data_IF_159226490073
#
_entry.id   IF_159226490073
#
_cell.length_a   1.000
_cell.length_b   1.000
_cell.length_c   1.000
_cell.angle_alpha   90.00
_cell.angle_beta   90.00
_cell.angle_gamma   90.00
#
_symmetry.space_group_name_H-M   'P 1'
#
loop_
_entity.id
_entity.type
_entity.pdbx_description
1 polymer ?
#
# COMPACT_ATOMS: atom_id res chain seq x y z
N UNK A 1 7.01 2.59 -9.00
CA UNK A 1 6.29 1.92 -7.85
C UNK A 1 5.26 0.93 -8.36
N UNK A 2 4.23 1.21 -9.22
CA UNK A 2 2.79 0.35 -9.02
C UNK A 2 3.48 -0.95 -9.83
N UNK A 3 4.17 -0.63 -10.88
CA UNK A 3 4.65 -2.21 -11.73
C UNK A 3 6.16 -2.78 -11.01
N UNK A 4 6.43 -2.28 -9.97
CA UNK A 4 7.40 -3.20 -9.18
C UNK A 4 6.73 -3.78 -8.03
N UNK A 5 5.45 -3.05 -7.69
CA UNK A 5 4.61 -3.91 -6.53
C UNK A 5 3.77 -4.98 -7.35
N UNK A 6 3.58 -4.68 -8.49
CA UNK A 6 2.95 -6.00 -9.43
C UNK A 6 3.90 -6.84 -9.58
N UNK A 7 5.23 -6.91 -9.81
CA UNK A 7 6.21 -7.98 -10.50
C UNK A 7 6.80 -8.43 -9.10
N UNK A 8 6.29 -8.01 -7.86
CA UNK A 8 6.75 -8.36 -6.48
C UNK A 8 5.51 -9.56 -6.32
N UNK A 9 4.54 -9.78 -7.00
CA UNK A 9 3.56 -10.42 -7.05
C UNK A 9 4.47 -12.20 -6.80
N UNK A 10 5.07 -12.22 -8.07
CA UNK A 10 5.61 -13.77 -8.71
C UNK A 10 6.09 -14.21 -7.91
N UNK A 11 7.76 -13.46 -6.67
CA UNK A 11 8.09 -14.18 -5.91
C UNK A 11 7.60 -14.29 -4.43
N UNK A 12 6.52 -14.07 -4.23
CA UNK A 12 5.77 -13.88 -3.44
C UNK A 12 4.85 -15.15 -3.50
N UNK A 13 4.23 -15.01 -4.32
CA UNK A 13 3.17 -16.11 -4.68
C UNK A 13 3.80 -17.23 -4.70
N UNK A 14 5.53 -17.59 -5.00
CA UNK A 14 6.31 -18.76 -5.25
C UNK A 14 6.62 -19.36 -3.12
N UNK A 15 6.82 -17.91 -2.83
CA UNK A 15 7.25 -17.93 -1.04
C UNK A 15 5.79 -18.40 -0.65
N UNK A 16 5.14 -18.20 -0.78
CA UNK A 16 3.37 -18.39 -0.19
C UNK A 16 3.10 -20.00 -0.75
N UNK A 17 3.31 -20.31 -1.89
CA UNK A 17 3.07 -21.74 -2.01
C UNK A 17 3.99 -22.63 -1.42
N UNK A 18 5.31 -22.18 -1.14
CA UNK A 18 6.12 -23.05 -0.20
C UNK A 18 5.71 -22.97 1.14
N UNK A 19 5.26 -21.82 1.85
CA UNK A 19 5.05 -21.63 3.03
C UNK A 19 3.67 -22.53 3.60
N UNK A 20 2.59 -22.24 2.53
CA UNK A 20 1.50 -23.10 2.85
C UNK A 20 1.60 -24.91 2.67
N UNK A 21 2.41 -25.05 1.98
CA UNK A 21 2.86 -26.67 2.20
C UNK A 21 3.14 -27.03 4.05
N UNK A 22 3.72 -25.94 4.55
CA UNK A 22 3.67 -26.34 6.15
C UNK A 22 2.50 -26.40 7.12
N UNK A 23 1.26 -25.79 6.68
CA UNK A 23 0.25 -25.62 7.12
C UNK A 23 -0.81 -24.71 6.11
N UNK A 24 -1.18 -26.45 5.46
CA UNK A 24 -1.72 -26.16 4.28
C UNK A 24 -3.86 -25.89 4.51
N UNK A 25 -3.83 -26.03 5.60
CA UNK A 25 -5.42 -25.92 5.77
C UNK A 25 -5.97 -24.64 6.40
N UNK A 26 -6.53 -23.40 5.79
CA UNK A 26 -7.37 -22.16 6.08
C UNK A 26 -8.62 -22.98 7.23
N UNK A 27 -9.28 -23.50 6.78
CA UNK A 27 -10.57 -24.40 7.48
C UNK A 27 -10.29 -24.26 8.91
N UNK A 28 -8.83 -24.57 9.25
CA UNK A 28 -8.92 -24.75 11.25
C UNK A 28 -8.44 -23.43 11.43
N UNK A 29 -8.53 -23.12 12.60
CA UNK A 29 -8.07 -21.78 13.27
C UNK A 29 -6.61 -21.15 13.37
N UNK A 30 -5.79 -22.56 13.41
CA UNK A 30 -4.67 -22.21 13.22
C UNK A 30 -3.79 -21.77 12.06
N UNK A 31 -5.02 -22.25 11.18
CA UNK A 31 -4.26 -22.15 10.10
C UNK A 31 -4.75 -21.40 9.10
N UNK A 32 -6.02 -20.68 9.08
CA UNK A 32 -6.11 -19.45 8.97
C UNK A 32 -5.32 -18.45 9.38
N UNK A 33 -4.96 -18.44 10.84
CA UNK A 33 -4.31 -17.41 11.63
C UNK A 33 -3.06 -17.67 11.09
N UNK A 34 -2.21 -18.59 10.48
CA UNK A 34 -1.37 -18.79 10.04
C UNK A 34 -1.46 -18.15 8.47
N UNK A 35 -1.71 -18.68 8.26
CA UNK A 35 -1.79 -17.81 6.17
C UNK A 35 -2.48 -16.54 6.12
N UNK A 36 -3.35 -15.79 7.28
CA UNK A 36 -3.58 -14.56 7.27
C UNK A 36 -2.29 -13.60 7.57
N UNK A 37 -1.43 -13.95 8.95
CA UNK A 37 -0.74 -13.05 9.24
C UNK A 37 0.84 -13.47 8.97
N UNK A 38 0.91 -14.91 8.53
CA UNK A 38 2.46 -15.09 7.73
C UNK A 38 2.11 -14.96 6.51
N UNK A 39 1.65 -16.40 5.99
CA UNK A 39 1.72 -16.14 5.06
C UNK A 39 1.03 -15.14 3.77
N UNK A 40 0.21 -14.70 3.94
CA UNK A 40 -0.08 -12.94 2.97
C UNK A 40 0.22 -12.14 4.07
N UNK A 41 -0.13 -11.94 5.03
CA UNK A 41 0.41 -10.54 6.22
C UNK A 41 1.88 -10.21 6.04
N UNK A 42 2.47 -11.34 6.67
CA UNK A 42 3.89 -10.79 6.45
C UNK A 42 4.88 -11.06 5.15
N UNK A 43 4.47 -12.10 4.54
CA UNK A 43 5.39 -11.68 3.04
C UNK A 43 4.92 -10.97 2.33
N UNK A 44 3.59 -10.91 2.31
CA UNK A 44 3.23 -9.44 1.08
C UNK A 44 3.26 -8.06 1.59
N UNK A 45 3.23 -7.86 2.86
CA UNK A 45 3.88 -6.35 3.60
C UNK A 45 5.35 -6.28 3.50
N UNK A 46 6.05 -7.34 3.36
CA UNK A 46 7.97 -6.98 3.54
C UNK A 46 8.03 -7.05 2.06
N UNK A 47 7.41 -7.71 1.09
CA UNK A 47 7.83 -7.43 -0.63
C UNK A 47 7.51 -5.92 -0.68
N UNK A 48 6.06 -5.29 -0.20
CA UNK A 48 5.80 -4.03 -0.62
C UNK A 48 6.87 -3.19 0.14
N UNK A 49 7.31 -3.07 0.95
CA UNK A 49 8.58 -2.36 1.89
C UNK A 49 9.73 -2.62 1.10
N UNK A 50 9.87 -3.90 0.69
CA UNK A 50 11.12 -3.87 0.17
C UNK A 50 10.73 -3.22 -1.31
N UNK A 51 9.99 -3.34 -2.38
CA UNK A 51 9.58 -2.21 -3.93
C UNK A 51 10.28 -0.83 -2.71
N UNK A 52 9.90 -0.38 -1.63
CA UNK A 52 9.69 1.08 -1.34
C UNK A 52 11.03 1.40 -1.36
N UNK A 53 11.77 0.43 -0.21
CA UNK A 53 13.33 0.40 -0.44
C UNK A 53 14.24 0.14 -1.61
N UNK A 54 14.07 -0.30 -2.08
CA UNK A 54 15.02 -0.72 -3.58
C UNK A 54 14.93 0.29 -4.42
N UNK A 55 13.64 0.71 -5.04
CA UNK A 55 13.15 1.17 -6.01
C UNK A 55 13.31 2.56 -5.61
N UNK A 56 13.15 3.67 -4.49
CA UNK A 56 12.65 5.15 -4.49
C UNK A 56 13.82 5.69 -3.58
N UNK A 57 13.84 4.38 -2.54
CA UNK A 57 14.74 4.97 -1.18
C UNK A 57 15.92 6.25 -1.21
N UNK A 58 16.13 5.77 -2.40
CA UNK A 58 18.24 6.45 -2.36
C UNK A 58 17.89 8.05 -3.78
N UNK A 59 16.38 7.78 -4.24
CA UNK A 59 15.46 8.90 -5.19
C UNK A 59 15.89 10.69 -4.57
N UNK A 60 16.31 11.31 -5.92
CA UNK A 60 15.88 12.89 -5.13
C UNK A 60 14.54 13.14 -5.10
N UNK A 61 14.03 12.34 -5.59
CA UNK A 61 12.12 12.98 -5.82
C UNK A 61 11.65 12.14 -4.60
N UNK A 62 12.31 10.95 -3.77
CA UNK A 62 11.85 11.22 -2.13
C UNK A 62 12.40 12.05 -1.17
N UNK A 63 12.16 12.99 -1.37
CA UNK A 63 12.39 14.55 -0.43
C UNK A 63 11.17 14.83 0.70
N UNK A 64 9.87 14.57 0.84
CA UNK A 64 8.93 14.70 1.59
C UNK A 64 8.48 13.35 2.30
N UNK A 65 7.77 13.72 3.32
CA UNK A 65 7.20 12.57 4.10
C UNK A 65 6.15 12.12 3.51
N UNK A 66 5.08 12.65 2.75
CA UNK A 66 4.29 12.10 2.06
C UNK A 66 4.27 11.24 1.09
N UNK A 67 5.49 11.59 -0.06
CA UNK A 67 6.23 11.03 -0.98
C UNK A 67 5.78 9.39 -0.36
N UNK A 68 6.78 8.80 0.44
CA UNK A 68 6.91 7.55 1.33
C UNK A 68 5.28 6.95 1.25
N UNK A 69 4.60 7.39 1.94
CA UNK A 69 3.21 7.12 1.69
C UNK A 69 2.44 6.83 0.58
N UNK A 70 2.69 7.97 -0.71
CA UNK A 70 2.15 7.73 -1.94
C UNK A 70 2.74 6.95 -3.14
N UNK A 71 4.64 6.66 -2.56
CA UNK A 71 5.31 5.93 -3.86
C UNK A 71 4.48 4.23 -3.01
N UNK A 72 5.23 3.94 -1.58
CA UNK A 72 4.36 2.81 -1.12
C UNK A 72 3.18 2.53 -1.67
N UNK A 73 1.98 3.45 -1.46
CA UNK A 73 0.10 2.98 -1.61
C UNK A 73 0.31 2.93 -3.07
N UNK A 74 1.10 3.33 -4.15
CA UNK A 74 1.45 2.65 -5.53
C UNK A 74 1.94 1.52 -5.59
N UNK A 75 3.05 1.09 -5.38
CA UNK A 75 3.23 -0.53 -4.76
C UNK A 75 2.41 -1.62 -4.27
N UNK A 76 1.42 -1.29 -3.19
CA UNK A 76 0.27 -1.68 -2.72
C UNK A 76 -0.69 -1.94 -3.74
N UNK A 77 -0.94 -0.47 -4.32
CA UNK A 77 -2.07 -1.12 -5.88
C UNK A 77 -1.54 -2.20 -6.92
N UNK A 78 -0.14 -1.94 -6.97
CA UNK A 78 0.36 -2.85 -8.44
C UNK A 78 0.17 -4.07 -7.76
N UNK A 79 0.52 -4.11 -6.77
CA UNK A 79 0.59 -5.26 -6.29
C UNK A 79 -0.80 -6.14 -6.35
N UNK A 80 -2.05 -5.44 -5.59
CA UNK A 80 -3.27 -5.91 -5.51
C UNK A 80 -3.84 -5.91 -7.20
N UNK A 81 -3.74 -5.47 -8.18
CA UNK A 81 -4.42 -5.44 -9.46
C UNK A 81 -3.48 -6.68 -9.87
N UNK A 82 -2.10 -7.39 -9.69
CA UNK A 82 -2.17 -8.82 -10.02
C UNK A 82 -2.71 -9.88 -9.37
N UNK A 83 -2.19 -9.41 -7.97
CA UNK A 83 -3.53 -10.14 -7.06
C UNK A 83 -4.29 -10.76 -7.57
N UNK A 84 -5.52 -9.52 -7.92
CA UNK A 84 -7.37 -10.00 -8.26
C UNK A 84 -7.13 -10.36 -9.84
N UNK A 85 -6.12 -10.20 -10.39
CA UNK A 85 -6.25 -11.26 -11.43
C UNK A 85 -6.09 -12.53 -11.32
N UNK A 86 -5.16 -13.10 -10.49
CA UNK A 86 -5.19 -14.29 -9.87
C UNK A 86 -6.37 -14.67 -9.34
N UNK A 87 -6.66 -14.33 -7.81
CA UNK A 87 -8.30 -14.69 -7.53
C UNK A 87 -9.01 -14.52 -9.03
N UNK A 88 -9.31 -13.78 -9.52
CA UNK A 88 -10.43 -13.84 -10.80
C UNK A 88 -10.73 -15.11 -11.49
N UNK A 89 -9.30 -15.41 -11.95
CA UNK A 89 -8.90 -16.62 -12.82
C UNK A 89 -8.88 -18.02 -12.23
N UNK A 90 -8.75 -17.81 -10.50
CA UNK A 90 -9.26 -19.41 -9.90
C UNK A 90 -10.74 -18.92 -9.16
N UNK A 91 -11.13 -17.90 -9.51
CA UNK A 91 -12.83 -18.23 -9.12
C UNK A 91 -13.69 -18.96 -9.86
N UNK A 92 -14.76 -19.40 -9.84
CA UNK A 92 -15.65 -20.57 -10.58
C UNK A 92 -16.82 -19.19 -11.17
N UNK A 93 -17.37 -20.07 -12.60
CA UNK A 93 -17.80 -18.89 -13.31
C UNK A 93 -19.26 -17.74 -12.57
N UNK A 94 -19.71 -18.49 -11.43
CA UNK A 94 -21.08 -17.84 -10.91
C UNK A 94 -20.29 -16.99 -9.83
N UNK A 95 -18.65 -16.79 -9.24
CA UNK A 95 -18.81 -16.26 -8.76
C UNK A 95 -17.63 -14.70 -9.19
N UNK A 96 -17.43 -14.65 -9.95
CA UNK A 96 -16.60 -13.81 -10.90
C UNK A 96 -17.13 -11.91 -10.52
N UNK A 97 -18.52 -11.60 -10.53
CA UNK A 97 -18.98 -10.53 -10.26
C UNK A 97 -18.40 -10.09 -8.67
N UNK A 98 -19.26 -10.79 -7.91
CA UNK A 98 -18.52 -10.75 -6.28
C UNK A 98 -18.09 -10.62 -5.80
N UNK A 99 -16.81 -11.41 -6.00
CA UNK A 99 -15.25 -11.59 -5.84
C UNK A 99 -14.72 -10.26 -6.80
N UNK A 100 -14.68 -9.78 -7.81
CA UNK A 100 -14.20 -8.41 -8.56
C UNK A 100 -14.96 -7.21 -7.69
N UNK A 101 -16.30 -6.85 -7.20
CA UNK A 101 -16.87 -6.11 -6.72
C UNK A 101 -16.36 -6.05 -4.73
N UNK A 102 -16.00 -7.48 -4.47
CA UNK A 102 -15.77 -7.41 -3.16
C UNK A 102 -14.25 -6.95 -2.84
N UNK A 103 -13.15 -7.35 -3.51
CA UNK A 103 -12.00 -7.40 -3.92
C UNK A 103 -11.87 -5.85 -4.04
N UNK A 104 -12.52 -5.21 -5.70
CA UNK A 104 -12.28 -4.06 -5.81
C UNK A 104 -12.31 -2.69 -4.19
N UNK A 105 -13.73 -3.18 -3.52
CA UNK A 105 -13.98 -2.54 -2.77
C UNK A 105 -13.39 -2.24 -1.37
N UNK A 106 -12.47 -3.64 -1.12
CA UNK A 106 -12.04 -3.74 0.57
C UNK A 106 -10.37 -4.46 0.13
N UNK A 107 -10.53 -4.93 -0.26
CA UNK A 107 -8.81 -5.27 -1.00
C UNK A 107 -7.97 -4.64 -1.30
N UNK A 108 -8.09 -4.10 -2.36
CA UNK A 108 -7.58 -2.82 -3.16
C UNK A 108 -7.44 -2.06 -2.11
N UNK A 109 -8.36 -1.05 -1.78
CA UNK A 109 -7.76 -0.06 -0.61
C UNK A 109 -7.06 -0.54 0.76
N UNK A 110 -7.33 -1.60 0.93
CA UNK A 110 -6.61 -2.21 2.13
C UNK A 110 -5.41 -2.62 1.77
N UNK A 111 -4.71 -2.99 0.32
CA UNK A 111 -3.53 -3.06 0.05
C UNK A 111 -2.54 -1.80 0.25
N UNK A 112 -3.28 -0.88 -0.43
CA UNK A 112 -3.31 0.65 -0.53
C UNK A 112 -2.47 1.23 0.79
N UNK A 113 -3.67 0.96 2.26
CA UNK A 113 -3.42 1.42 3.09
C UNK A 113 -2.29 0.86 3.93
N UNK A 114 -2.26 -0.70 4.19
CA UNK A 114 -1.26 -1.23 4.33
C UNK A 114 -0.01 -0.77 4.20
N UNK A 115 0.34 -0.52 2.45
CA UNK A 115 1.66 -0.28 2.29
C UNK A 115 1.89 1.24 2.66
N UNK A 116 1.21 2.25 2.50
CA UNK A 116 0.51 3.93 2.97
C UNK A 116 1.10 3.81 4.34
N UNK A 117 0.66 2.86 5.47
CA UNK A 117 0.97 2.82 6.87
C UNK A 117 2.51 2.91 6.82
N UNK A 118 3.03 1.86 6.38
CA UNK A 118 4.39 1.12 6.10
C UNK A 118 5.26 2.51 5.65
N UNK A 119 5.14 3.10 4.25
CA UNK A 119 5.56 4.50 3.98
C UNK A 119 5.58 5.64 5.02
N UNK A 120 4.38 6.02 5.91
CA UNK A 120 4.55 6.79 6.99
C UNK A 120 5.58 6.65 7.92
N UNK A 121 5.72 5.75 8.52
CA UNK A 121 6.61 5.36 9.68
C UNK A 121 8.41 4.69 9.01
N UNK A 122 8.17 4.75 7.87
CA UNK A 122 9.55 4.60 7.48
C UNK A 122 9.96 6.17 6.97
N UNK A 123 9.01 7.06 6.22
CA UNK A 123 9.62 8.49 6.22
C UNK A 123 9.87 8.95 7.46
N UNK A 124 9.08 9.14 8.93
CA UNK A 124 9.17 9.45 9.98
C UNK A 124 10.76 9.12 10.95
N UNK A 125 11.00 7.85 10.51
CA UNK A 125 12.46 7.50 10.99
C UNK A 125 13.40 8.42 10.08
N UNK A 126 12.83 8.61 8.85
CA UNK A 126 13.91 8.95 7.97
C UNK A 126 14.49 10.27 8.41
N UNK A 127 12.98 11.53 8.17
CA UNK A 127 13.06 12.54 7.86
C UNK A 127 12.94 13.64 9.29
N UNK A 128 12.07 12.76 10.44
CA UNK A 128 12.44 13.27 11.84
C UNK A 128 13.31 12.09 13.19
N UNK A 129 14.16 11.25 12.35
CA UNK A 129 15.18 10.50 13.64
C UNK A 129 13.89 9.91 14.11
N UNK A 130 12.82 9.92 14.00
CA UNK A 130 11.66 9.44 15.48
C UNK A 130 10.39 8.20 14.83
N UNK A 131 9.86 7.63 15.56
CA UNK A 131 8.88 6.34 15.54
C UNK A 131 9.53 4.60 15.16
N UNK A 132 8.96 3.86 14.96
CA UNK A 132 9.15 2.69 14.91
C UNK A 132 10.15 2.21 13.75
N UNK A 133 9.88 2.61 12.75
CA UNK A 133 10.42 2.87 11.45
C UNK A 133 9.97 2.14 10.26
N UNK A 134 10.46 1.78 8.86
CA UNK A 134 9.91 0.37 7.80
C UNK A 134 9.00 -0.67 9.02
N UNK A 135 10.14 -0.86 9.54
CA UNK A 135 10.17 -2.41 10.55
C UNK A 135 8.91 -2.54 11.30
N UNK A 136 8.70 -1.45 11.79
CA UNK A 136 7.18 -1.19 12.81
C UNK A 136 5.96 -0.81 11.62
N UNK A 137 6.24 -0.17 10.68
CA UNK A 137 5.25 0.27 9.78
C UNK A 137 4.58 -1.15 9.63
N UNK A 138 5.58 -2.16 8.73
CA UNK A 138 5.37 -3.21 8.25
C UNK A 138 4.56 -4.18 9.78
N UNK A 139 5.48 -4.22 10.82
CA UNK A 139 4.26 -4.97 11.60
C UNK A 139 2.87 -4.51 12.08
N UNK A 140 2.76 -3.33 11.76
CA UNK A 140 1.36 -2.68 11.71
C UNK A 140 0.62 -3.05 10.86
N UNK A 141 0.56 -2.74 9.37
CA UNK A 141 0.09 -3.22 8.04
C UNK A 141 -0.02 -4.97 8.38
N UNK A 142 1.00 -5.81 8.96
CA UNK A 142 0.96 -7.29 9.09
C UNK A 142 -0.44 -7.45 10.31
N UNK A 143 -0.76 -6.69 10.63
CA UNK A 143 -1.72 -6.72 11.99
C UNK A 143 -3.10 -6.37 11.40
N UNK A 144 -3.22 -5.61 10.43
CA UNK A 144 -4.06 -4.54 9.47
C UNK A 144 -4.84 -5.91 8.76
N UNK A 145 -3.73 -6.23 7.79
CA UNK A 145 -3.98 -7.07 6.41
C UNK A 145 -4.42 -8.38 7.29
N UNK A 146 -3.66 -8.76 7.86
CA UNK A 146 -3.61 -10.89 8.60
C UNK A 146 -4.81 -10.54 8.88
N UNK A 147 -5.65 -9.15 9.99
CA UNK A 147 -6.67 -9.46 10.56
C UNK A 147 -7.98 -9.33 9.55
N UNK A 148 -7.85 -8.67 8.52
CA UNK A 148 -8.88 -8.80 7.31
C UNK A 148 -8.92 -10.03 6.45
N UNK A 149 -7.49 -10.62 6.27
CA UNK A 149 -7.61 -12.05 5.72
C UNK A 149 -8.25 -13.14 6.53
N UNK A 150 -7.65 -12.89 7.86
CA UNK A 150 -8.53 -13.71 9.14
C UNK A 150 -9.55 -13.91 9.10
N UNK A 151 -10.44 -12.99 8.75
CA UNK A 151 -11.84 -11.88 9.25
C UNK A 151 -12.57 -12.67 7.94
N UNK A 152 -11.52 -12.75 6.89
CA UNK A 152 -12.22 -13.18 5.67
C UNK A 152 -12.29 -14.68 5.51
N UNK A 153 -11.07 -15.57 5.93
CA UNK A 153 -11.35 -16.90 5.54
C UNK A 153 -12.72 -17.34 6.70
N UNK A 154 -12.63 -16.93 8.30
CA UNK A 154 -13.72 -17.09 9.18
C UNK A 154 -14.60 -16.96 8.75
N UNK A 155 -15.42 -15.77 8.08
CA UNK A 155 -16.21 -15.66 7.79
C UNK A 155 -17.13 -16.38 6.99
N UNK A 156 -16.54 -17.19 5.60
CA UNK A 156 -16.58 -18.07 4.66
C UNK A 156 -16.59 -19.39 5.41
N UNK A 157 -15.57 -20.09 5.97
CA UNK A 157 -15.48 -21.13 6.63
C UNK A 157 -17.04 -21.38 7.64
N UNK A 158 -17.36 -20.07 8.29
CA UNK A 158 -18.68 -20.39 9.48
C UNK A 158 -19.60 -20.13 8.88
N UNK A 159 -19.95 -19.20 7.82
CA UNK A 159 -20.82 -19.32 7.17
C UNK A 159 -21.18 -20.27 6.27
N UNK A 160 -20.11 -21.45 5.60
CA UNK A 160 -20.74 -22.66 4.93
C UNK A 160 -21.33 -23.61 5.98
N UNK A 161 -21.01 -23.20 7.31
CA UNK A 161 -21.43 -23.93 8.11
C UNK A 161 -22.51 -23.73 8.81
N UNK A 162 -23.29 -22.63 8.62
CA UNK A 162 -24.92 -21.64 8.83
C UNK A 162 -24.51 -20.97 10.24
N UNK A 163 -23.28 -20.88 10.40
CA UNK A 163 -22.91 -20.46 11.92
C UNK A 163 -23.12 -18.65 12.31
N UNK A 164 -24.21 -18.56 12.88
CA UNK A 164 -24.49 -16.97 12.92
C UNK A 164 -23.30 -16.21 13.77
N UNK A 165 -22.12 -16.72 13.80
CA UNK A 165 -20.52 -15.96 14.48
C UNK A 165 -20.04 -15.48 13.03
N UNK A 166 -20.31 -16.00 11.79
CA UNK A 166 -20.08 -15.67 10.59
C UNK A 166 -20.20 -14.44 10.41
N UNK A 167 -21.69 -13.82 11.09
CA UNK A 167 -21.84 -12.14 10.75
C UNK A 167 -20.54 -11.21 11.66
N UNK A 168 -19.95 -11.45 12.56
CA UNK A 168 -18.86 -11.07 13.27
C UNK A 168 -17.90 -11.01 12.81
N UNK A 169 -17.58 -11.93 11.89
CA UNK A 169 -16.12 -11.80 11.36
C UNK A 169 -16.62 -11.15 9.68
N UNK A 170 -17.19 -11.54 9.76
CA UNK A 170 -17.89 -10.28 8.45
C UNK A 170 -18.09 -8.96 8.68
N UNK A 171 -18.26 -8.32 9.69
CA UNK A 171 -18.09 -7.04 10.65
C UNK A 171 -16.28 -6.71 10.88
N UNK A 172 -15.86 -7.12 11.68
CA UNK A 172 -14.33 -7.15 11.47
C UNK A 172 -13.51 -7.16 10.24
N UNK A 173 -13.88 -7.82 9.13
CA UNK A 173 -13.34 -7.65 7.95
C UNK A 173 -13.66 -5.84 7.67
N UNK A 174 -14.77 -5.83 7.41
CA UNK A 174 -14.99 -4.19 7.28
C UNK A 174 -14.56 -3.01 8.01
N UNK A 175 -14.75 -3.75 8.99
CA UNK A 175 -13.56 -2.81 9.92
C UNK A 175 -12.58 -2.74 9.88
N UNK A 176 -11.71 -3.51 9.78
CA UNK A 176 -10.07 -3.58 9.14
C UNK A 176 -10.08 -2.96 7.89
N UNK A 177 -10.77 -3.06 7.08
CA UNK A 177 -11.04 -2.49 5.59
C UNK A 177 -11.30 -0.92 5.85
N UNK A 178 -12.41 -0.35 6.39
CA UNK A 178 -12.38 0.92 6.45
C UNK A 178 -11.68 1.73 7.48
N UNK A 179 -11.11 0.28 8.61
CA UNK A 179 -10.14 1.57 9.83
C UNK A 179 -8.99 1.95 9.26
N UNK A 180 -8.39 0.82 8.09
CA UNK A 180 -6.86 1.31 7.50
C UNK A 180 -7.14 2.39 6.08
N UNK A 181 -8.62 2.45 6.05
CA UNK A 181 -8.57 3.95 5.08
C UNK A 181 -8.68 4.93 5.84
N UNK A 182 -9.52 5.39 7.04
CA UNK A 182 -9.17 5.98 7.87
C UNK A 182 -7.94 6.43 8.39
N UNK A 183 -7.30 5.70 8.92
CA UNK A 183 -5.99 5.45 9.55
C UNK A 183 -5.38 6.13 8.65
N UNK A 184 -5.03 5.61 7.37
CA UNK A 184 -4.04 5.95 6.66
C UNK A 184 -4.78 7.91 5.98
N UNK A 185 -5.94 8.10 6.16
CA UNK A 185 -6.53 9.37 5.67
C UNK A 185 -5.45 10.34 6.78
N UNK A 186 -6.07 9.93 8.19
CA UNK A 186 -5.17 10.66 9.66
C UNK A 186 -3.40 10.95 9.21
N UNK A 187 -3.12 9.67 8.84
CA UNK A 187 -1.41 9.75 9.10
C UNK A 187 -1.00 10.22 8.05
N UNK A 188 -1.72 10.76 6.25
CA UNK A 188 -1.66 11.64 5.68
C UNK A 188 -1.54 12.75 5.84
N UNK A 189 -2.96 13.18 6.56
CA UNK A 189 -2.37 14.51 7.47
C UNK A 189 -1.58 14.88 7.93
N UNK A 190 -1.28 14.42 8.77
CA UNK A 190 0.06 14.11 10.04
C UNK A 190 1.19 14.79 8.99
N UNK A 191 1.88 13.51 8.11
CA UNK A 191 2.85 13.64 6.96
C UNK A 191 2.69 15.02 6.46
N UNK A 192 1.48 15.56 5.81
CA UNK A 192 1.16 16.93 5.20
C UNK A 192 1.63 17.90 6.05
N UNK A 193 0.88 18.04 7.08
CA UNK A 193 0.98 18.66 8.32
C UNK A 193 2.58 19.38 8.48
N UNK A 194 3.79 18.03 8.73
CA UNK A 194 4.95 17.97 8.99
C UNK A 194 5.78 18.30 7.95
N UNK A 195 5.27 17.96 6.58
CA UNK A 195 5.50 18.79 5.61
C UNK A 195 5.87 20.21 5.40
N UNK A 196 4.84 20.51 5.43
CA UNK A 196 4.30 22.29 4.88
C UNK A 196 4.97 22.81 6.26
N UNK A 197 5.20 22.08 8.00
CA UNK A 197 6.21 22.96 9.03
C UNK A 197 7.86 22.52 8.70
N UNK A 198 7.97 22.23 7.57
CA UNK A 198 9.65 22.14 7.46
C UNK A 198 9.98 23.17 6.54
N UNK A 199 11.47 23.98 7.08
CA UNK A 199 11.46 25.11 6.47
C UNK A 199 13.04 24.41 5.55
N UNK A 200 12.89 23.44 5.25
CA UNK A 200 14.04 22.81 4.67
C UNK A 200 12.78 22.55 3.01
N UNK A 201 11.81 22.36 2.96
CA UNK A 201 10.96 22.07 1.76
C UNK A 201 10.57 23.57 1.86
N UNK A 202 10.20 23.64 -0.14
CA UNK A 202 9.41 24.97 -0.55
C UNK A 202 8.22 25.00 0.31
N UNK A 203 7.44 26.03 0.33
CA UNK A 203 6.12 26.48 0.62
C UNK A 203 5.17 25.58 -0.66
N UNK A 204 4.53 24.70 0.03
CA UNK A 204 3.55 24.44 -1.08
C UNK A 204 2.30 25.76 -1.55
N UNK A 205 2.16 25.79 -2.89
CA UNK A 205 2.10 27.02 -3.04
C UNK A 205 2.76 28.51 -3.87
N UNK A 206 3.92 27.85 -3.91
CA UNK A 206 5.38 28.83 -4.05
C UNK A 206 5.85 28.13 -5.54
N UNK A 207 5.44 27.18 -5.76
CA UNK A 207 5.71 26.28 -6.95
C UNK A 207 4.68 26.33 -7.97
N UNK A 208 3.15 26.34 -7.54
CA UNK A 208 2.10 26.45 -8.00
C UNK A 208 2.34 27.94 -9.02
N UNK A 209 3.59 27.60 -10.03
CA UNK A 209 3.00 28.68 -11.48
C UNK A 209 1.75 28.64 -11.87
N UNK A 210 1.07 29.64 -11.29
CA UNK A 210 -0.07 29.48 -11.91
C UNK A 210 -0.10 29.17 -13.57
N UNK A 211 -0.26 28.05 -14.06
CA UNK A 211 -0.74 27.99 -15.09
C UNK A 211 -1.81 29.28 -15.82
N UNK A 212 -1.46 30.30 -15.94
CA UNK A 212 -2.41 31.02 -16.62
C UNK A 212 -2.86 30.51 -18.26
N UNK A 213 -3.88 29.69 -18.19
CA UNK A 213 -4.09 29.57 -19.37
C UNK A 213 -4.77 30.90 -19.98
N UNK A 214 -4.98 31.67 -19.54
CA UNK A 214 -4.96 33.04 -20.36
C UNK A 214 -3.84 33.93 -21.25
N UNK A 215 -2.91 33.19 -21.49
CA UNK A 215 -1.57 33.22 -22.33
C UNK A 215 -0.87 32.59 -23.54
N UNK A 216 -1.55 31.10 -23.83
CA UNK A 216 -1.49 30.65 -24.65
C UNK A 216 -1.61 30.77 -25.94
N UNK A 217 -0.03 31.24 -26.65
CA UNK A 217 -0.39 31.59 -28.10
C UNK A 217 -1.20 30.17 -28.71
N UNK A 218 -2.10 31.04 -29.71
CA UNK A 218 -2.78 29.91 -30.82
C UNK A 218 -2.25 29.43 -31.76
N UNK A 219 -0.93 28.82 -31.52
CA UNK A 219 0.02 28.28 -32.47
C UNK A 219 0.04 27.07 -32.32
N UNK A 220 0.88 26.27 -33.42
CA UNK A 220 1.39 25.05 -33.45
C UNK A 220 2.44 24.79 -32.30
N UNK A 221 2.38 23.52 -31.28
CA UNK A 221 3.65 22.98 -30.44
C UNK A 221 5.17 23.07 -30.66
N UNK A 222 5.16 23.34 -31.75
CA UNK A 222 6.56 23.18 -32.56
C UNK A 222 7.57 24.30 -31.70
N UNK A 223 7.42 25.18 -30.86
CA UNK A 223 8.06 26.13 -29.79
C UNK A 223 7.79 26.30 -28.48
N UNK A 224 7.53 25.37 -27.80
CA UNK A 224 7.77 25.19 -26.79
C UNK A 224 8.89 24.86 -25.96
N UNK A 225 9.58 25.74 -25.57
CA UNK A 225 10.69 25.68 -24.65
C UNK A 225 10.90 24.74 -23.60
N UNK A 226 12.14 23.23 -23.50
CA UNK A 226 11.92 22.32 -22.88
C UNK A 226 12.05 22.92 -21.47
N UNK A 227 11.56 22.26 -20.42
CA UNK A 227 11.02 22.15 -19.27
C UNK A 227 12.88 22.94 -18.00
N UNK A 228 12.64 23.87 -17.82
CA UNK A 228 13.86 24.36 -16.91
C UNK A 228 14.11 23.24 -15.78
N UNK A 229 15.48 22.85 -16.32
CA UNK A 229 16.18 21.72 -15.14
C UNK A 229 16.70 22.41 -13.93
N UNK A 230 16.02 22.01 -13.09
CA UNK A 230 16.04 22.64 -11.60
C UNK A 230 17.50 22.41 -11.05
N UNK A 231 18.30 23.70 -10.40
CA UNK A 231 19.64 23.38 -10.10
C UNK A 231 19.91 22.12 -9.44
N UNK A 232 20.70 21.25 -9.91
CA UNK A 232 21.25 20.04 -9.29
C UNK A 232 21.79 20.54 -7.64
N UNK A 233 20.84 20.03 -6.65
CA UNK A 233 21.39 19.76 -5.54
C UNK A 233 22.37 18.91 -5.18
N UNK A 234 23.42 19.41 -4.20
CA UNK A 234 24.91 18.69 -4.52
C UNK A 234 24.61 17.45 -3.64
N UNK A 235 25.60 16.44 -3.91
CA UNK A 235 25.55 15.44 -3.28
C UNK A 235 25.34 15.31 -1.81
N UNK A 236 24.39 14.31 -1.05
CA UNK A 236 24.23 14.52 0.49
C UNK A 236 25.22 14.18 0.62
N UNK A 237 25.89 14.48 1.35
CA UNK A 237 27.55 14.04 2.50
C UNK A 237 27.00 13.29 3.30
N UNK A 238 26.95 12.27 3.96
CA UNK A 238 26.32 10.75 4.45
C UNK A 238 26.45 11.49 6.17
N UNK A 239 25.00 10.75 6.49
CA UNK A 239 24.90 10.36 8.03
C UNK A 239 23.86 9.27 7.86
#
# INVERSE_FOLDING_TARGET
MAIAGALAVVPVGIVEVVVTQIYPSERTLAGALFTAFVVAGLVEESAKALCLRLVVWNRPEFDERLDAMVYAAWAGLGFALVENIGYLAAAGRGQYVGMFVARSLFSVPLHASCAAITGYFAARRRFDGTGPGMAGGVALAVALHGTFDFAAFRAATLGENGSGAAGIFALVFLAASVGGMVLVRRLAQAALAADDADPALPARGSSAGSIHLAGLPAGPLSGWPPPAVPPSRGPWAGR
#
